data_IF_471649671252
#
_entry.id   IF_471649671252
#
_cell.length_a   1.000
_cell.length_b   1.000
_cell.length_c   1.000
_cell.angle_alpha   90.00
_cell.angle_beta   90.00
_cell.angle_gamma   90.00
#
_symmetry.space_group_name_H-M   'P 1'
#
loop_
_entity.id
_entity.type
_entity.pdbx_description
1 polymer ?
#
# COMPACT_ATOMS: atom_id res chain seq x y z
N UNK A 1 -43.24 9.71 73.76
CA UNK A 1 -41.97 9.55 74.29
C UNK A 1 -41.23 8.49 74.17
N UNK A 2 -40.33 8.10 73.36
CA UNK A 2 -39.01 7.30 73.13
C UNK A 2 -37.98 7.29 72.34
N UNK A 3 -36.80 7.46 72.79
CA UNK A 3 -35.97 7.97 72.53
C UNK A 3 -34.92 7.40 70.89
N UNK A 4 -34.43 8.27 70.16
CA UNK A 4 -33.09 8.43 69.29
C UNK A 4 -32.16 7.28 69.78
N UNK A 5 -31.59 6.62 68.72
CA UNK A 5 -30.67 6.36 68.42
C UNK A 5 -30.15 6.20 66.62
N UNK A 6 -28.92 7.31 66.78
CA UNK A 6 -28.06 7.24 65.87
C UNK A 6 -27.79 6.23 65.11
N UNK A 7 -27.23 6.29 63.92
CA UNK A 7 -26.26 5.36 62.99
C UNK A 7 -26.69 5.32 61.45
N UNK A 8 -25.80 5.37 60.36
CA UNK A 8 -24.70 5.35 60.40
C UNK A 8 -24.31 5.82 58.49
N UNK A 9 -23.46 6.50 58.03
CA UNK A 9 -23.14 6.88 56.54
C UNK A 9 -23.47 5.19 55.82
N UNK A 10 -24.09 5.53 54.65
CA UNK A 10 -24.21 4.58 53.50
C UNK A 10 -23.76 5.25 52.48
N UNK A 11 -22.78 5.99 52.52
CA UNK A 11 -22.02 6.37 51.03
C UNK A 11 -20.96 5.17 51.11
N UNK A 12 -20.45 5.03 49.62
CA UNK A 12 -19.70 3.69 49.08
C UNK A 12 -20.27 2.91 48.94
N UNK A 13 -20.73 2.84 47.11
CA UNK A 13 -20.61 1.76 46.62
C UNK A 13 -21.12 1.86 44.88
N UNK A 14 -20.93 2.30 44.13
CA UNK A 14 -21.03 2.68 42.96
C UNK A 14 -19.14 2.03 42.38
N UNK A 15 -18.70 0.82 42.76
CA UNK A 15 -18.09 0.55 41.94
C UNK A 15 -17.88 0.76 40.18
N UNK A 16 -17.51 1.69 39.64
CA UNK A 16 -17.38 1.51 38.46
C UNK A 16 -16.78 0.66 37.57
N UNK A 17 -17.05 -0.70 37.12
CA UNK A 17 -16.81 -1.72 36.47
C UNK A 17 -15.74 -1.56 35.42
N UNK A 18 -14.95 -0.19 34.86
CA UNK A 18 -14.51 -0.14 33.63
C UNK A 18 -13.28 -0.90 33.11
N UNK A 19 -13.31 -2.06 33.67
CA UNK A 19 -11.61 -2.47 33.41
C UNK A 19 -11.37 -3.26 32.34
N UNK A 20 -12.70 -3.54 31.46
CA UNK A 20 -12.93 -5.00 30.85
C UNK A 20 -13.12 -4.76 28.95
N UNK A 21 -14.05 -3.66 28.64
CA UNK A 21 -14.38 -3.71 27.64
C UNK A 21 -13.67 -3.51 26.39
N UNK A 22 -13.91 -4.70 25.47
CA UNK A 22 -13.00 -4.33 24.38
C UNK A 22 -14.29 -2.89 23.37
N UNK A 23 -13.63 -2.11 22.98
CA UNK A 23 -14.24 -1.37 21.98
C UNK A 23 -13.93 -1.50 20.46
N UNK A 24 -15.41 -1.40 19.86
CA UNK A 24 -15.31 -2.02 18.59
C UNK A 24 -14.25 -0.71 17.31
N UNK A 25 -13.89 -1.12 16.26
CA UNK A 25 -13.55 -0.32 14.95
C UNK A 25 -14.20 0.78 14.82
N UNK A 26 -14.10 1.73 14.75
CA UNK A 26 -14.78 3.01 14.02
C UNK A 26 -15.28 3.08 12.52
N UNK A 27 -16.20 3.59 12.29
CA UNK A 27 -16.65 3.86 11.08
C UNK A 27 -15.38 5.14 10.29
N UNK A 28 -15.17 5.27 8.83
CA UNK A 28 -14.70 5.98 8.66
C UNK A 28 -15.15 6.42 6.70
N UNK A 29 -15.19 7.74 6.65
CA UNK A 29 -15.61 8.19 4.96
C UNK A 29 -14.03 7.89 4.39
N UNK A 30 -14.04 6.64 3.68
CA UNK A 30 -13.20 6.41 2.64
C UNK A 30 -12.99 7.09 0.78
N UNK A 31 -12.40 7.61 0.49
CA UNK A 31 -12.11 7.61 -0.99
C UNK A 31 -11.48 6.34 -1.68
N UNK A 32 -12.24 5.26 -1.86
CA UNK A 32 -11.63 4.54 -2.67
C UNK A 32 -11.58 3.77 -4.21
N UNK A 33 -12.18 5.07 -4.59
CA UNK A 33 -12.12 5.70 -6.49
C UNK A 33 -11.91 7.17 -6.73
N UNK A 34 -11.02 6.77 -7.75
CA UNK A 34 -10.68 7.60 -8.50
C UNK A 34 -11.01 8.20 -9.72
N UNK A 35 -11.29 8.95 -10.65
CA UNK A 35 -11.04 8.97 -12.49
C UNK A 35 -9.68 9.84 -12.31
N UNK A 36 -8.99 9.29 -13.71
CA UNK A 36 -7.52 9.82 -14.49
C UNK A 36 -8.18 10.17 -15.46
N UNK A 37 -7.35 11.62 -15.98
CA UNK A 37 -7.06 11.87 -17.45
C UNK A 37 -6.35 11.49 -18.16
N UNK A 38 -6.23 10.09 -18.36
CA UNK A 38 -4.80 9.53 -18.92
C UNK A 38 -5.23 7.88 -19.06
N UNK A 39 -4.18 7.51 -20.70
CA UNK A 39 -4.62 5.98 -20.96
C UNK A 39 -4.56 5.28 -20.37
N UNK A 40 -5.05 3.95 -20.14
CA UNK A 40 -4.86 2.53 -19.28
C UNK A 40 -3.83 2.03 -19.57
N UNK A 41 -2.66 1.99 -20.62
CA UNK A 41 -1.53 2.18 -20.46
C UNK A 41 -0.75 3.00 -19.19
N UNK A 42 -0.63 4.03 -19.34
CA UNK A 42 -0.17 4.64 -18.16
C UNK A 42 -0.57 4.68 -17.03
N UNK A 43 -1.98 4.29 -16.96
CA UNK A 43 -2.38 4.41 -15.48
C UNK A 43 -1.87 2.94 -15.14
N UNK A 44 -2.14 1.82 -15.72
CA UNK A 44 -1.54 0.49 -15.07
C UNK A 44 -0.13 0.64 -14.80
N UNK A 45 1.05 1.22 -16.29
CA UNK A 45 2.11 1.38 -15.50
C UNK A 45 2.97 2.13 -14.23
N UNK A 46 2.21 3.00 -14.29
CA UNK A 46 2.96 3.94 -12.95
C UNK A 46 1.91 3.47 -11.92
N UNK A 47 0.91 2.49 -11.81
CA UNK A 47 0.23 2.10 -10.33
C UNK A 47 1.24 0.58 -9.88
N UNK A 48 1.87 0.09 -11.09
CA UNK A 48 2.76 -1.15 -10.83
C UNK A 48 3.91 -0.21 -10.25
N UNK A 49 4.33 0.71 -11.21
CA UNK A 49 5.76 1.14 -10.60
C UNK A 49 5.54 1.41 -9.35
N UNK A 50 4.30 2.45 -8.58
CA UNK A 50 4.27 2.66 -7.13
C UNK A 50 4.55 1.15 -6.23
N UNK A 51 3.38 0.32 -6.59
CA UNK A 51 4.05 -0.61 -6.21
C UNK A 51 5.03 -1.43 -5.89
N UNK A 52 5.85 -1.15 -6.85
CA UNK A 52 7.09 -2.20 -7.27
C UNK A 52 8.14 -1.13 -5.84
N UNK A 53 7.98 -0.09 -6.28
CA UNK A 53 8.83 1.23 -5.22
C UNK A 53 8.41 0.81 -4.08
N UNK A 54 7.25 0.85 -3.92
CA UNK A 54 6.81 0.49 -2.49
C UNK A 54 7.49 -0.95 -1.81
N UNK A 55 7.87 -1.49 -2.11
CA UNK A 55 7.85 -2.97 -2.10
C UNK A 55 7.05 -3.73 -1.22
N UNK A 56 5.68 -3.83 -2.25
CA UNK A 56 4.03 -4.31 -1.91
C UNK A 56 4.39 -5.59 -2.30
N UNK A 57 3.80 -6.62 -0.97
CA UNK A 57 3.67 -8.44 -1.48
C UNK A 57 2.79 -8.44 -2.93
N UNK A 58 3.02 -8.59 -4.37
CA UNK A 58 1.94 -8.61 -5.26
C UNK A 58 2.01 -9.86 -5.31
N UNK A 59 0.18 -10.30 -4.64
CA UNK A 59 0.14 -11.94 -5.20
C UNK A 59 -0.83 -12.24 -6.31
N UNK A 60 -1.29 -11.54 -7.16
CA UNK A 60 -1.78 -11.77 -8.42
C UNK A 60 -1.93 -10.15 -9.20
N UNK A 61 -1.79 -10.32 -10.35
CA UNK A 61 -1.64 -9.12 -11.72
C UNK A 61 -1.83 -9.63 -12.70
N UNK A 62 -3.41 -9.51 -13.28
CA UNK A 62 -3.76 -9.24 -13.94
C UNK A 62 -4.60 -8.57 -15.11
N UNK A 63 -3.26 -7.80 -15.94
CA UNK A 63 -2.86 -6.50 -17.12
C UNK A 63 -4.42 -6.66 -17.84
N UNK A 64 -5.07 -7.69 -18.77
CA UNK A 64 -6.11 -7.63 -19.39
C UNK A 64 -7.15 -7.50 -18.36
N UNK A 65 -8.00 -8.04 -17.34
CA UNK A 65 -9.18 -7.63 -16.63
C UNK A 65 -8.65 -6.25 -15.80
N UNK A 66 -7.53 -6.24 -15.70
CA UNK A 66 -7.18 -4.55 -14.94
C UNK A 66 -7.25 -5.03 -13.36
N UNK A 67 -6.78 -6.07 -13.43
CA UNK A 67 -6.78 -6.07 -11.85
C UNK A 67 -5.71 -6.75 -11.01
N UNK A 68 -5.56 -6.14 -9.54
CA UNK A 68 -4.29 -6.48 -8.74
C UNK A 68 -4.91 -6.95 -7.62
N UNK A 69 -4.38 -7.93 -7.08
CA UNK A 69 -4.45 -8.41 -5.92
C UNK A 69 -3.30 -8.53 -4.91
N UNK A 70 -2.99 -7.27 -3.76
CA UNK A 70 -2.18 -7.43 -3.23
C UNK A 70 -2.77 -8.42 -1.63
N UNK A 71 -1.54 -9.06 -0.81
CA UNK A 71 -1.62 -9.86 0.33
C UNK A 71 -0.93 -9.75 1.51
N UNK A 72 -1.11 -10.23 2.35
CA UNK A 72 -0.22 -9.77 3.65
C UNK A 72 1.01 -8.15 3.67
N UNK A 73 -0.08 -7.27 3.45
CA UNK A 73 0.31 -5.80 3.75
C UNK A 73 0.69 -5.77 5.05
N UNK A 74 1.43 -5.26 5.78
CA UNK A 74 1.63 -4.85 6.87
C UNK A 74 0.85 -3.46 7.42
N UNK A 75 0.60 -3.14 8.49
CA UNK A 75 -0.06 -1.98 8.52
C UNK A 75 -0.08 -1.86 10.01
N UNK A 76 -0.36 -0.29 10.05
CA UNK A 76 -0.30 0.51 11.86
C UNK A 76 -1.60 1.33 12.08
N UNK A 77 -1.82 1.76 13.08
CA UNK A 77 -2.92 2.21 13.59
C UNK A 77 -3.12 3.41 12.95
N UNK A 78 -2.18 4.11 11.97
CA UNK A 78 -2.54 5.12 11.08
C UNK A 78 -3.16 4.83 9.77
N UNK A 79 -3.07 3.72 9.15
CA UNK A 79 -3.91 2.42 8.65
C UNK A 79 -5.30 2.18 8.55
N UNK A 80 -5.59 1.57 9.94
CA UNK A 80 -6.76 1.28 10.15
C UNK A 80 -7.04 1.35 11.04
N UNK A 81 -8.48 0.94 12.09
CA UNK A 81 -8.72 1.15 13.67
C UNK A 81 -9.46 0.18 13.56
N UNK A 82 -8.95 -1.01 14.45
CA UNK A 82 -8.97 -2.52 15.18
C UNK A 82 -9.87 -2.21 16.14
N UNK A 83 -10.36 -0.85 16.77
CA UNK A 83 -10.69 -0.81 18.20
C UNK A 83 -9.67 -1.03 19.30
N UNK A 84 -10.17 -0.84 20.42
CA UNK A 84 -9.77 -1.23 21.76
C UNK A 84 -9.66 -3.08 21.98
N UNK A 85 -8.40 -3.59 22.25
CA UNK A 85 -8.12 -4.74 22.67
C UNK A 85 -8.43 -5.69 23.54
N UNK A 86 -8.87 -4.47 24.77
CA UNK A 86 -9.21 -5.14 25.85
C UNK A 86 -8.25 -5.83 26.64
N UNK A 87 -8.69 -6.49 27.50
CA UNK A 87 -7.50 -7.93 27.91
C UNK A 87 -7.07 -8.58 26.70
N UNK A 88 -7.34 -8.37 25.41
CA UNK A 88 -6.93 -9.40 24.69
C UNK A 88 -5.21 -8.53 24.09
N UNK A 89 -4.28 -9.53 23.47
CA UNK A 89 -2.83 -8.73 22.91
C UNK A 89 -3.03 -9.12 21.69
N UNK A 90 -2.77 -8.38 20.91
CA UNK A 90 -2.57 -8.13 19.10
C UNK A 90 -1.34 -8.67 19.22
N UNK A 91 -1.01 -9.66 18.15
CA UNK A 91 -0.31 -10.99 18.22
C UNK A 91 0.29 -10.52 16.43
N UNK A 92 -0.56 -10.30 15.41
CA UNK A 92 -0.14 -10.45 13.84
C UNK A 92 -1.58 -9.23 13.59
N UNK A 93 -0.96 -8.86 12.25
CA UNK A 93 -1.73 -7.48 11.42
C UNK A 93 -1.61 -7.67 10.31
N UNK A 94 -2.58 -8.09 9.67
CA UNK A 94 -2.34 -7.76 7.71
C UNK A 94 -3.67 -7.29 7.34
N UNK A 95 -3.29 -7.11 5.70
CA UNK A 95 -4.31 -6.08 4.85
C UNK A 95 -4.07 -7.20 3.51
N UNK A 96 -5.19 -7.00 3.09
CA UNK A 96 -5.16 -7.34 1.47
C UNK A 96 -6.05 -5.96 0.98
N UNK A 97 -5.31 -6.03 -0.13
CA UNK A 97 -5.74 -4.96 -1.49
C UNK A 97 -6.05 -5.48 -2.61
N UNK A 98 -7.42 -5.02 -2.88
CA UNK A 98 -7.93 -5.26 -4.88
C UNK A 98 -8.30 -4.10 -5.04
N UNK A 99 -7.12 -3.79 -6.48
CA UNK A 99 -7.17 -2.92 -7.05
C UNK A 99 -7.98 -3.21 -8.39
N UNK A 100 -8.53 -2.43 -8.64
CA UNK A 100 -9.28 -2.20 -10.39
C UNK A 100 -9.25 -0.88 -11.08
N UNK A 101 -8.82 -1.18 -12.02
CA UNK A 101 -8.43 -0.19 -13.17
C UNK A 101 -9.75 -0.32 -14.61
N UNK A 102 -10.09 0.30 -14.53
CA UNK A 102 -11.38 0.54 -15.43
C UNK A 102 -11.68 1.32 -16.34
N UNK A 103 -12.32 1.05 -17.58
CA UNK A 103 -12.82 2.58 -18.67
C UNK A 103 -13.94 2.88 -18.20
N UNK A 104 -13.85 4.13 -18.28
CA UNK A 104 -15.46 5.33 -17.94
C UNK A 104 -15.07 6.40 -18.87
N UNK A 105 -15.80 6.18 -20.35
CA UNK A 105 -15.71 6.74 -21.42
C UNK A 105 -14.07 7.12 -22.00
N UNK A 106 -13.69 7.96 -22.35
CA UNK A 106 -11.93 7.95 -23.04
C UNK A 106 -11.17 7.58 -21.13
N UNK A 107 -11.85 7.86 -20.28
CA UNK A 107 -10.93 7.95 -18.97
C UNK A 107 -10.53 6.55 -18.41
N UNK A 108 -10.04 6.40 -17.76
CA UNK A 108 -9.92 5.34 -16.34
C UNK A 108 -10.08 5.62 -14.75
N UNK A 109 -10.88 4.78 -14.37
CA UNK A 109 -11.43 4.80 -12.93
C UNK A 109 -10.67 3.67 -12.13
N UNK A 110 -9.73 4.01 -11.28
CA UNK A 110 -8.89 3.59 -10.15
C UNK A 110 -10.20 3.37 -8.81
N UNK A 111 -10.24 1.98 -8.70
CA UNK A 111 -10.77 1.81 -7.33
C UNK A 111 -9.80 1.04 -6.58
N UNK A 112 -9.75 1.08 -5.06
CA UNK A 112 -8.71 0.57 -4.62
C UNK A 112 -9.69 0.08 -2.66
N UNK A 113 -9.88 -0.86 -2.69
CA UNK A 113 -10.36 -1.99 -1.50
C UNK A 113 -9.54 -2.22 -1.08
N UNK A 114 -9.45 -2.22 0.33
CA UNK A 114 -8.48 -2.38 1.33
C UNK A 114 -9.62 -3.36 2.36
N UNK A 115 -8.93 -4.38 3.03
CA UNK A 115 -9.29 -5.37 4.16
C UNK A 115 -8.59 -5.28 4.94
N UNK A 116 -8.77 -4.96 6.36
CA UNK A 116 -7.28 -5.32 7.14
C UNK A 116 -8.21 -6.19 8.44
N UNK A 117 -7.25 -7.18 8.88
CA UNK A 117 -7.64 -8.51 10.04
C UNK A 117 -6.33 -8.17 10.91
N UNK A 118 -6.38 -7.88 12.43
CA UNK A 118 -5.61 -8.13 13.14
C UNK A 118 -6.11 -9.70 14.10
N UNK A 119 -5.06 -9.94 14.16
CA UNK A 119 -5.02 -11.56 15.06
C UNK A 119 -4.87 -11.04 16.64
N UNK A 120 -5.87 -11.39 17.35
CA UNK A 120 -5.78 -11.17 19.17
C UNK A 120 -5.45 -12.48 19.88
N UNK A 121 -4.48 -12.09 20.69
CA UNK A 121 -4.29 -13.74 21.57
C UNK A 121 -5.21 -13.38 23.34
N UNK A 122 -5.61 -14.77 23.59
CA UNK A 122 -6.32 -14.64 24.51
C UNK A 122 -5.43 -15.35 25.41
N UNK A 123 -4.90 -14.86 26.79
CA UNK A 123 -4.22 -15.20 27.42
C UNK A 123 -4.32 -15.81 28.54
N UNK A 124 -6.08 -16.16 28.95
CA UNK A 124 -6.70 -16.94 29.84
C UNK A 124 -6.98 -18.21 29.49
N UNK A 125 -7.29 -18.19 27.95
CA UNK A 125 -7.85 -20.02 27.56
C UNK A 125 -6.96 -19.78 26.38
N UNK A 126 -5.37 -19.11 26.06
CA UNK A 126 -4.75 -19.75 25.05
C UNK A 126 -5.77 -19.64 23.46
N UNK A 127 -6.49 -18.97 23.26
CA UNK A 127 -7.30 -18.42 21.96
C UNK A 127 -6.40 -17.81 21.16
N UNK A 128 -6.92 -17.90 20.22
CA UNK A 128 -6.64 -16.41 19.30
C UNK A 128 -8.05 -16.23 18.50
N UNK A 129 -8.02 -14.88 18.00
CA UNK A 129 -9.28 -14.38 17.84
C UNK A 129 -8.65 -13.40 16.47
N UNK A 130 -9.73 -13.14 15.43
CA UNK A 130 -9.45 -12.51 13.87
C UNK A 130 -10.69 -10.97 14.47
N UNK A 131 -10.30 -9.99 14.41
CA UNK A 131 -10.79 -9.15 14.07
C UNK A 131 -10.52 -8.15 13.00
N UNK A 132 -12.01 -7.97 12.26
CA UNK A 132 -11.90 -7.19 11.08
C UNK A 132 -11.41 -5.70 11.72
N UNK A 133 -10.95 -5.20 10.78
CA UNK A 133 -10.28 -3.62 11.37
C UNK A 133 -10.98 -2.58 10.22
N UNK A 134 -11.12 -1.39 10.47
CA UNK A 134 -11.55 -0.36 9.63
C UNK A 134 -10.62 0.47 8.78
N UNK A 135 -10.69 0.53 7.43
CA UNK A 135 -9.60 1.60 6.93
C UNK A 135 -9.79 2.81 7.25
N UNK A 136 -8.69 3.89 7.16
CA UNK A 136 -8.95 5.21 7.63
C UNK A 136 -8.70 5.91 6.62
N UNK A 137 -8.62 5.09 5.46
CA UNK A 137 -8.40 5.89 4.03
C UNK A 137 -6.75 6.31 3.36
N UNK A 138 -5.99 6.11 4.51
CA UNK A 138 -5.00 6.76 4.46
C UNK A 138 -3.72 5.80 3.45
N UNK A 139 -4.46 4.66 2.85
CA UNK A 139 -3.26 3.69 1.78
C UNK A 139 -4.21 4.00 0.76
N UNK A 140 -5.38 4.18 0.13
CA UNK A 140 -6.16 3.89 -0.94
C UNK A 140 -5.85 5.70 -1.42
N UNK A 141 -5.84 6.74 -0.33
CA UNK A 141 -5.86 8.00 -0.72
C UNK A 141 -4.45 8.02 -0.58
N UNK A 142 -3.14 7.58 -0.45
CA UNK A 142 -1.89 7.94 -0.78
C UNK A 142 -1.86 7.38 -2.03
N UNK A 143 -2.05 5.81 -2.40
CA UNK A 143 -2.02 5.30 -3.47
C UNK A 143 -2.64 6.22 -5.09
N UNK A 144 -3.60 6.63 -4.55
CA UNK A 144 -4.71 7.16 -5.57
C UNK A 144 -3.95 8.72 -6.27
N UNK A 145 -3.55 9.40 -4.43
CA UNK A 145 -2.54 10.58 -4.69
C UNK A 145 -1.17 10.44 -5.77
N UNK A 146 -0.84 9.40 -5.24
CA UNK A 146 0.75 8.72 -6.22
C UNK A 146 0.33 8.71 -7.83
N UNK A 147 -0.91 7.71 -8.06
CA UNK A 147 -0.88 7.99 -9.77
C UNK A 147 -1.58 9.19 -10.23
N UNK A 148 -1.99 9.70 -9.59
CA UNK A 148 -2.54 11.59 -9.94
C UNK A 148 -1.55 12.09 -9.89
N UNK A 149 -0.35 12.14 -9.26
CA UNK A 149 1.41 12.59 -9.61
C UNK A 149 2.27 11.97 -10.49
N UNK A 150 2.00 11.36 -10.66
CA UNK A 150 2.79 10.26 -11.53
C UNK A 150 2.38 10.19 -13.00
N UNK A 151 0.98 11.47 -13.13
CA UNK A 151 0.59 11.37 -14.91
C UNK A 151 0.95 13.04 -14.80
N UNK A 152 2.18 12.88 -15.72
CA UNK A 152 2.50 14.26 -16.49
C UNK A 152 1.28 14.95 -17.38
N UNK A 153 0.73 15.78 -17.46
CA UNK A 153 -0.50 16.41 -17.59
C UNK A 153 0.26 16.85 -19.28
N UNK A 154 0.19 15.84 -20.11
CA UNK A 154 0.58 16.21 -21.67
C UNK A 154 1.53 17.13 -22.00
N UNK A 155 2.87 16.57 -22.25
CA UNK A 155 4.23 16.95 -22.85
C UNK A 155 4.46 15.46 -23.60
N UNK A 156 4.36 14.65 -23.89
CA UNK A 156 4.45 13.86 -25.31
C UNK A 156 3.04 14.84 -26.23
N UNK A 157 3.41 15.94 -26.48
CA UNK A 157 3.07 16.34 -27.55
C UNK A 157 4.03 15.39 -28.82
N UNK A 158 3.55 14.67 -29.64
CA UNK A 158 3.84 14.18 -30.59
C UNK A 158 4.99 15.31 -31.53
N UNK A 159 6.42 15.25 -31.55
CA UNK A 159 7.34 16.39 -32.04
C UNK A 159 7.85 15.38 -32.66
N UNK A 160 7.89 15.51 -34.24
CA UNK A 160 8.94 14.51 -35.20
C UNK A 160 9.68 14.46 -35.34
N UNK A 161 10.20 13.36 -35.48
CA UNK A 161 11.71 12.78 -35.54
C UNK A 161 13.19 13.58 -35.05
N UNK A 162 13.09 13.50 -33.82
CA UNK A 162 14.29 14.36 -33.08
C UNK A 162 15.22 12.59 -33.16
N UNK A 163 16.32 12.43 -34.41
CA UNK A 163 17.04 11.16 -34.17
C UNK A 163 18.14 11.07 -32.66
N UNK A 164 17.56 10.31 -31.86
CA UNK A 164 18.45 9.55 -31.10
C UNK A 164 18.76 7.94 -31.86
N UNK A 165 20.37 7.81 -31.79
CA UNK A 165 20.79 6.48 -32.66
C UNK A 165 20.89 5.72 -31.27
N UNK A 166 20.58 4.31 -32.12
CA UNK A 166 20.19 2.84 -31.28
C UNK A 166 20.80 3.05 -30.06
N UNK A 167 20.00 2.81 -29.26
CA UNK A 167 21.21 2.15 -27.65
C UNK A 167 21.21 0.50 -28.20
N UNK A 168 22.98 0.26 -28.60
CA UNK A 168 23.34 -0.86 -28.89
C UNK A 168 22.79 -1.63 -28.22
N UNK A 169 22.86 -3.10 -28.28
CA UNK A 169 22.89 -4.22 -27.14
C UNK A 169 24.75 -3.99 -26.58
N UNK A 170 24.98 -4.06 -25.61
CA UNK A 170 26.09 -4.64 -25.20
C UNK A 170 26.83 -5.18 -25.85
N UNK A 171 26.38 -6.61 -26.05
CA UNK A 171 27.28 -7.15 -27.62
C UNK A 171 27.66 -7.08 -28.81
N UNK A 172 26.68 -5.82 -29.06
CA UNK A 172 26.98 -4.88 -30.25
C UNK A 172 28.63 -3.84 -30.05
N UNK A 173 28.61 -3.65 -29.03
CA UNK A 173 29.10 -2.53 -28.15
C UNK A 173 30.65 -3.23 -28.58
N UNK A 174 30.83 -3.90 -27.82
CA UNK A 174 31.99 -5.41 -27.39
C UNK A 174 32.47 -5.56 -29.03
N UNK A 175 31.76 -6.48 -29.56
CA UNK A 175 32.12 -6.46 -30.98
C UNK A 175 32.68 -5.16 -31.98
N UNK A 176 32.18 -4.25 -31.55
CA UNK A 176 33.05 -2.71 -32.09
C UNK A 176 34.15 -2.36 -31.70
N UNK A 177 33.93 -2.66 -30.27
CA UNK A 177 35.20 -2.70 -29.80
C UNK A 177 36.47 -3.30 -30.13
N UNK A 178 36.13 -4.42 -29.91
CA UNK A 178 37.06 -5.64 -30.60
C UNK A 178 37.56 -5.34 -31.86
N UNK A 179 36.85 -4.39 -32.56
CA UNK A 179 37.36 -4.24 -34.45
C UNK A 179 38.49 -3.10 -34.56
N UNK A 180 38.44 -1.96 -32.67
CA UNK A 180 39.35 -0.72 -33.37
C UNK A 180 40.94 -0.89 -33.09
N UNK A 181 40.81 -2.09 -32.80
CA UNK A 181 42.46 -2.62 -32.65
C UNK A 181 43.55 -1.70 -31.53
N UNK A 182 42.73 -1.47 -30.35
CA UNK A 182 43.05 -0.28 -29.57
C UNK A 182 44.19 -0.83 -28.65
N UNK A 183 45.00 0.36 -28.23
CA UNK A 183 45.87 -0.13 -27.07
C UNK A 183 45.48 -0.62 -25.99
N UNK A 184 46.34 -1.73 -25.42
CA UNK A 184 45.32 -2.30 -24.34
C UNK A 184 44.76 -2.06 -22.73
N UNK A 185 45.57 -0.75 -22.94
CA UNK A 185 45.28 0.19 -21.62
C UNK A 185 43.37 0.45 -21.72
N UNK A 186 43.82 0.90 -23.18
CA UNK A 186 42.74 1.93 -23.80
C UNK A 186 41.50 0.95 -23.70
N UNK A 187 41.59 -0.28 -24.60
CA UNK A 187 41.23 -0.94 -24.67
C UNK A 187 40.04 -1.46 -23.29
N UNK A 188 40.85 -1.70 -22.21
CA UNK A 188 40.57 -2.37 -20.78
C UNK A 188 39.06 -1.20 -20.31
N UNK A 189 40.14 0.12 -20.31
CA UNK A 189 39.05 1.35 -20.18
C UNK A 189 37.33 1.30 -20.68
N UNK A 190 37.56 1.11 -22.09
CA UNK A 190 36.40 0.89 -22.40
C UNK A 190 35.15 -0.04 -22.61
N UNK A 191 36.20 -1.60 -22.16
CA UNK A 191 35.09 -2.64 -21.74
C UNK A 191 34.41 -2.10 -20.70
N UNK A 192 35.47 -2.13 -19.14
CA UNK A 192 34.71 -1.89 -18.13
C UNK A 192 33.57 -0.51 -18.36
N UNK A 193 33.75 0.48 -19.20
CA UNK A 193 32.30 1.16 -19.12
C UNK A 193 31.60 0.53 -19.97
N UNK A 194 31.48 -0.17 -20.72
CA UNK A 194 30.58 -1.08 -21.54
C UNK A 194 29.69 -2.10 -20.61
N UNK A 195 30.39 -3.01 -19.72
CA UNK A 195 29.88 -4.19 -19.47
C UNK A 195 29.77 -3.56 -17.77
N UNK A 196 30.04 -2.34 -17.34
CA UNK A 196 29.51 -1.85 -15.69
C UNK A 196 30.47 -2.13 -14.57
N UNK A 197 31.70 -2.73 -15.22
CA UNK A 197 32.85 -3.55 -13.71
C UNK A 197 33.73 -2.32 -13.24
#
# INVERSE_FOLDING_TARGET
MNKEVRATVAALGVLVLSGCASVAPKHYEVTSSRVYEASYDQVWSNLVAILAKANVPLKQIAKDSGVIYVDALKFDDRQADCGSPGMLKPIARFGTVNILVQPVGNRQQVTVNTSFTETRYNGFDYSTSQVQCNSKGQFEAALLDAIGRGTPVGSVAANPVAQGGPSRSIDEQLDELNRQQLPYDEYQKRYRAITGQ
#
